data_IF_533344067437
#
_entry.id   IF_533344067437
#
_cell.length_a   1.000
_cell.length_b   1.000
_cell.length_c   1.000
_cell.angle_alpha   90.00
_cell.angle_beta   90.00
_cell.angle_gamma   90.00
#
_symmetry.space_group_name_H-M   'P 1'
#
loop_
_entity.id
_entity.type
_entity.pdbx_description
1 polymer ?
#
# COMPACT_ATOMS: atom_id res chain seq x y z
N UNK A 1 -1.67 1.30 -5.05
CA UNK A 1 -1.67 -0.14 -3.77
C UNK A 1 -2.61 0.28 -3.60
N UNK A 2 -2.91 -1.36 -2.76
CA UNK A 2 -4.36 -1.87 -2.64
C UNK A 2 -3.56 -1.65 -0.76
N UNK A 3 -4.46 -1.30 0.42
CA UNK A 3 -4.03 -1.70 1.99
C UNK A 3 -5.23 -0.73 2.61
N UNK A 4 -5.04 -1.16 4.05
CA UNK A 4 -5.68 -0.26 4.79
C UNK A 4 -5.35 -0.75 6.33
N UNK A 5 -6.28 -0.42 7.35
CA UNK A 5 -6.08 -1.01 8.68
C UNK A 5 -6.76 -2.16 9.16
N UNK A 6 -5.68 -3.15 9.54
CA UNK A 6 -6.46 -4.10 10.13
C UNK A 6 -7.86 -4.07 11.52
N UNK A 7 -8.57 -4.70 11.12
CA UNK A 7 -9.43 -5.35 12.08
C UNK A 7 -9.22 -5.55 13.72
N UNK A 8 -10.14 -5.18 14.27
CA UNK A 8 -10.01 -6.21 15.87
C UNK A 8 -9.97 -7.17 15.54
N UNK A 9 -9.36 -8.58 15.28
CA UNK A 9 -9.46 -9.80 15.27
C UNK A 9 -9.24 -10.33 14.09
N UNK A 10 -8.99 -9.56 13.13
CA UNK A 10 -8.27 -9.94 11.86
C UNK A 10 -7.11 -10.02 11.54
N UNK A 11 -6.67 -11.02 11.02
CA UNK A 11 -5.15 -11.57 10.42
C UNK A 11 -5.07 -10.77 9.59
N UNK A 12 -3.67 -10.58 9.41
CA UNK A 12 -2.93 -9.35 8.07
C UNK A 12 -3.30 -9.93 7.23
N UNK A 13 -3.12 -11.49 6.85
CA UNK A 13 -3.93 -11.70 5.68
C UNK A 13 -4.55 -11.58 5.24
N UNK A 14 -6.00 -12.11 6.00
CA UNK A 14 -7.38 -11.89 5.66
C UNK A 14 -7.75 -10.36 5.25
N UNK A 15 -7.24 -9.71 6.18
CA UNK A 15 -7.20 -8.02 5.91
C UNK A 15 -6.80 -7.51 4.41
N UNK A 16 -5.25 -8.25 4.05
CA UNK A 16 -4.49 -8.10 2.82
C UNK A 16 -5.64 -8.30 1.96
N UNK A 17 -5.63 -9.43 1.72
CA UNK A 17 -6.94 -10.06 0.65
C UNK A 17 -8.07 -9.22 0.80
N UNK A 18 -8.78 -8.82 1.54
CA UNK A 18 -10.16 -8.13 1.99
C UNK A 18 -9.77 -6.78 1.31
N UNK A 19 -8.65 -5.71 2.08
CA UNK A 19 -8.77 -4.84 0.70
C UNK A 19 -8.02 -4.50 -0.28
N UNK A 20 -7.30 -5.94 -0.65
CA UNK A 20 -7.15 -5.86 -2.75
C UNK A 20 -8.36 -6.23 -2.83
N UNK A 21 -9.50 -6.97 -1.79
CA UNK A 21 -11.05 -6.77 -2.86
C UNK A 21 -11.92 -5.77 -3.15
N UNK A 22 -11.99 -5.16 -2.08
CA UNK A 22 -12.36 -4.14 -1.52
C UNK A 22 -11.98 -2.76 -2.45
N UNK A 23 -10.78 -2.37 -3.29
CA UNK A 23 -10.10 -1.26 -3.88
C UNK A 23 -10.12 -1.68 -5.35
N UNK A 24 -9.29 -2.90 -5.59
CA UNK A 24 -9.38 -3.38 -6.83
C UNK A 24 -10.48 -4.27 -7.26
N UNK A 25 -11.65 -5.30 -6.78
CA UNK A 25 -12.25 -6.27 -6.77
C UNK A 25 -10.76 -7.46 -7.30
N UNK A 26 -10.03 -7.76 -6.90
CA UNK A 26 -9.26 -8.81 -7.23
C UNK A 26 -9.14 -9.97 -6.20
N UNK A 27 -9.31 -11.20 -6.39
CA UNK A 27 -9.62 -12.19 -5.30
C UNK A 27 -8.72 -13.34 -6.07
N UNK A 28 -8.75 -14.34 -5.00
CA UNK A 28 -8.26 -15.51 -5.50
C UNK A 28 -6.74 -15.71 -6.02
N UNK A 29 -6.20 -14.29 -5.99
CA UNK A 29 -4.81 -14.35 -6.48
C UNK A 29 -3.70 -13.74 -5.10
N UNK A 30 -2.57 -15.13 -5.05
CA UNK A 30 -1.69 -15.65 -4.10
C UNK A 30 -0.73 -14.27 -3.37
N UNK A 31 -0.80 -13.45 -2.42
CA UNK A 31 -0.26 -13.01 -1.78
C UNK A 31 1.09 -13.17 -1.63
N UNK A 32 2.25 -12.60 -1.82
CA UNK A 32 3.51 -12.97 -1.35
C UNK A 32 3.64 -12.13 -0.06
N UNK A 33 4.13 -12.18 1.03
CA UNK A 33 4.76 -11.33 1.82
C UNK A 33 6.19 -11.25 1.46
N UNK A 34 6.42 -9.62 1.71
CA UNK A 34 7.70 -8.86 1.54
C UNK A 34 8.59 -9.06 2.49
N UNK A 35 8.13 -8.14 3.84
CA UNK A 35 8.51 -7.78 5.03
C UNK A 35 7.38 -6.63 5.64
N UNK A 36 7.81 -6.95 7.00
CA UNK A 36 7.27 -5.76 8.10
C UNK A 36 7.94 -4.77 8.42
N UNK A 37 7.49 -3.35 8.43
CA UNK A 37 7.71 -2.12 8.87
C UNK A 37 6.91 -1.45 9.86
N UNK A 38 7.60 -0.39 10.41
CA UNK A 38 7.53 0.60 10.91
C UNK A 38 7.39 2.16 10.69
N UNK A 39 6.29 2.66 10.74
CA UNK A 39 6.63 3.89 9.84
C UNK A 39 5.67 5.32 10.72
N UNK A 40 6.85 6.31 10.77
CA UNK A 40 5.82 7.19 11.52
C UNK A 40 6.09 8.93 10.92
N UNK A 41 4.89 9.42 11.16
CA UNK A 41 4.48 11.06 10.91
C UNK A 41 5.01 11.91 11.82
N UNK A 42 5.32 12.48 11.60
CA UNK A 42 5.61 14.02 12.54
C UNK A 42 5.85 14.67 11.89
N UNK A 43 4.55 15.65 11.36
CA UNK A 43 5.07 16.65 10.46
C UNK A 43 4.55 17.86 11.45
N UNK A 44 4.92 19.17 11.38
CA UNK A 44 4.27 20.44 11.72
C UNK A 44 4.15 21.33 11.14
N UNK A 45 2.91 21.41 11.06
CA UNK A 45 2.44 22.73 10.02
C UNK A 45 1.65 24.15 11.04
N UNK A 46 2.34 25.13 11.07
CA UNK A 46 2.19 26.16 11.70
C UNK A 46 0.68 26.81 11.81
N UNK A 47 0.19 26.55 10.71
CA UNK A 47 -1.67 26.60 10.28
C UNK A 47 -2.54 25.61 10.53
N UNK A 48 -2.26 24.46 10.63
CA UNK A 48 -2.82 23.33 9.98
C UNK A 48 -2.85 22.01 10.87
N UNK A 49 -2.52 22.15 12.00
CA UNK A 49 -2.15 21.69 12.91
C UNK A 49 -1.04 20.50 12.70
N UNK A 50 -0.38 19.75 14.00
CA UNK A 50 0.82 18.80 14.10
C UNK A 50 -0.19 17.35 13.25
N UNK A 51 0.48 16.73 12.91
CA UNK A 51 -0.18 15.57 12.17
C UNK A 51 1.69 14.20 13.06
N UNK A 52 0.86 13.40 14.08
CA UNK A 52 1.41 12.82 14.46
C UNK A 52 0.85 11.34 14.46
N UNK A 53 1.38 10.47 14.02
CA UNK A 53 0.57 8.92 13.87
C UNK A 53 1.76 7.68 13.33
N UNK A 54 1.86 6.58 13.85
CA UNK A 54 2.85 5.32 13.77
C UNK A 54 1.87 4.12 13.23
N UNK A 55 2.33 3.39 12.33
CA UNK A 55 1.76 1.86 12.29
C UNK A 55 3.16 1.12 11.90
N UNK A 56 2.78 0.14 11.96
CA UNK A 56 3.06 -1.34 11.77
C UNK A 56 2.75 -1.84 10.31
N UNK A 57 3.48 -1.56 9.13
CA UNK A 57 2.92 -2.21 7.88
C UNK A 57 3.13 -3.57 7.49
N UNK A 58 2.45 -4.46 6.78
CA UNK A 58 2.99 -5.51 6.61
C UNK A 58 2.93 -5.56 4.70
N UNK A 59 3.69 -5.82 4.40
CA UNK A 59 4.25 -5.65 2.78
C UNK A 59 3.76 -6.87 1.72
N UNK A 60 2.90 -6.72 1.12
CA UNK A 60 2.41 -7.81 0.35
C UNK A 60 2.60 -7.39 -1.21
N UNK A 61 3.22 -8.56 -1.95
CA UNK A 61 3.25 -8.46 -3.48
C UNK A 61 2.24 -9.43 -4.16
N UNK A 62 2.12 -9.40 -5.70
CA UNK A 62 1.19 -10.20 -6.10
C UNK A 62 1.22 -9.23 -7.49
N UNK A 63 0.93 -10.33 -8.54
CA UNK A 63 0.83 -10.18 -9.86
C UNK A 63 -0.33 -10.93 -10.79
N UNK A 64 -1.00 -10.12 -11.08
CA UNK A 64 -2.28 -10.03 -11.43
C UNK A 64 -2.76 -9.51 -13.04
N UNK A 65 -3.23 -10.13 -14.31
CA UNK A 65 -3.10 -9.78 -15.29
C UNK A 65 -4.51 -10.01 -15.54
N UNK A 66 -5.61 -9.72 -14.68
CA UNK A 66 -7.12 -9.48 -14.96
C UNK A 66 -7.25 -8.16 -15.02
N UNK A 67 -8.83 -7.98 -14.78
CA UNK A 67 -9.38 -6.86 -14.72
C UNK A 67 -9.83 -6.33 -13.61
N UNK A 68 -9.73 -5.33 -13.33
CA UNK A 68 -9.87 -4.55 -12.07
C UNK A 68 -11.05 -3.72 -11.83
N UNK A 69 -11.40 -4.23 -11.24
CA UNK A 69 -13.17 -3.54 -10.64
C UNK A 69 -13.32 -3.12 -9.06
N UNK A 70 -12.69 -2.08 -9.10
CA UNK A 70 -12.84 -1.09 -7.74
C UNK A 70 -14.41 -0.71 -7.54
N UNK A 71 -14.38 -0.53 -6.43
CA UNK A 71 -15.76 -0.11 -5.35
C UNK A 71 -15.30 1.34 -5.49
N UNK A 72 -16.90 2.12 -6.10
CA UNK A 72 -16.46 3.90 -6.24
C UNK A 72 -16.31 4.54 -4.94
N UNK A 73 -16.72 3.95 -3.63
CA UNK A 73 -16.64 4.35 -2.30
C UNK A 73 -15.59 4.28 -1.30
N UNK A 74 -14.40 3.18 -2.38
CA UNK A 74 -13.03 3.41 -1.62
C UNK A 74 -12.01 4.09 -2.46
N UNK A 75 -12.24 3.88 -4.29
CA UNK A 75 -11.29 4.52 -4.50
C UNK A 75 -11.66 5.31 -5.92
N UNK A 76 -11.37 6.09 -6.41
CA UNK A 76 -12.23 7.17 -7.57
C UNK A 76 -11.00 6.64 -8.84
N UNK A 77 -9.72 6.22 -8.87
CA UNK A 77 -9.37 6.02 -9.93
C UNK A 77 -8.23 4.64 -9.82
N UNK A 78 -7.77 3.55 -10.74
CA UNK A 78 -6.57 3.04 -10.50
C UNK A 78 -6.18 2.90 -11.61
N UNK A 79 -4.63 3.33 -12.26
CA UNK A 79 -3.65 3.85 -12.72
C UNK A 79 -3.02 2.61 -12.84
N UNK A 80 -2.05 2.14 -14.08
CA UNK A 80 -1.30 1.43 -14.00
C UNK A 80 0.39 1.96 -14.85
N UNK A 81 1.08 2.19 -13.68
CA UNK A 81 2.27 3.17 -13.60
C UNK A 81 3.88 2.28 -13.84
N UNK A 82 4.65 2.58 -14.49
CA UNK A 82 6.02 2.93 -14.17
C UNK A 82 6.84 2.98 -12.99
N UNK A 83 7.84 2.36 -12.32
CA UNK A 83 8.15 2.96 -11.26
C UNK A 83 8.35 3.86 -11.13
N UNK A 84 9.51 4.63 -12.49
CA UNK A 84 10.04 5.93 -12.91
C UNK A 84 8.51 6.88 -12.81
N UNK A 85 7.29 6.69 -13.40
CA UNK A 85 6.15 7.47 -13.17
C UNK A 85 5.53 7.50 -11.51
N UNK A 86 5.53 6.56 -10.85
CA UNK A 86 5.07 6.41 -9.25
C UNK A 86 6.23 7.19 -8.91
N UNK A 87 7.16 7.40 -8.95
CA UNK A 87 8.42 8.31 -8.15
C UNK A 87 7.84 9.70 -8.67
N UNK A 88 7.73 9.91 -10.02
CA UNK A 88 7.84 11.59 -10.02
C UNK A 88 6.30 11.97 -9.59
N UNK A 89 5.21 11.48 -9.29
CA UNK A 89 4.12 11.66 -8.25
C UNK A 89 4.25 11.41 -7.18
N UNK A 90 5.42 11.36 -6.60
CA UNK A 90 5.34 10.80 -5.00
C UNK A 90 4.58 11.80 -4.21
N UNK A 91 3.93 13.28 -4.23
CA UNK A 91 3.54 14.10 -4.04
C UNK A 91 1.84 14.06 -3.88
N UNK A 92 1.55 12.81 -4.71
CA UNK A 92 0.27 12.20 -4.88
C UNK A 92 0.02 11.16 -4.02
N UNK A 93 1.10 10.89 -3.59
CA UNK A 93 1.06 9.55 -3.31
C UNK A 93 0.99 9.59 -1.22
N UNK A 94 0.39 9.15 -0.39
CA UNK A 94 0.11 9.24 1.46
C UNK A 94 1.91 8.84 1.54
N UNK A 95 2.14 9.17 2.57
CA UNK A 95 3.75 9.21 3.02
C UNK A 95 4.19 7.53 3.34
N UNK A 96 3.13 7.00 3.67
CA UNK A 96 2.99 5.90 4.18
C UNK A 96 3.49 4.67 2.58
N UNK A 97 2.29 5.06 2.06
CA UNK A 97 2.10 4.48 0.98
C UNK A 97 3.66 4.34 -0.17
N UNK A 98 4.35 5.78 -0.13
CA UNK A 98 5.17 6.18 -0.57
C UNK A 98 6.44 5.31 0.31
N UNK A 99 6.57 5.35 1.14
CA UNK A 99 7.44 4.54 2.35
C UNK A 99 7.50 3.13 2.00
N UNK A 100 6.23 2.22 1.80
CA UNK A 100 5.75 0.94 1.62
C UNK A 100 6.51 0.95 0.41
N UNK A 101 6.28 1.59 -0.82
CA UNK A 101 6.41 1.58 -2.59
C UNK A 101 8.56 1.52 -2.45
N UNK A 102 9.10 2.76 -1.71
CA UNK A 102 10.22 1.92 -1.20
C UNK A 102 11.16 1.49 -1.10
N UNK A 103 10.40 0.74 0.32
CA UNK A 103 10.70 -0.39 0.77
C UNK A 103 10.92 -1.77 0.02
N UNK A 104 9.59 -1.79 -0.67
CA UNK A 104 9.58 -2.72 -2.28
C UNK A 104 10.87 -2.84 -2.70
N UNK A 105 11.40 -1.93 -3.56
CA UNK A 105 11.98 -1.59 -4.38
C UNK A 105 13.38 -2.01 -3.45
N UNK A 106 13.80 -1.71 -2.40
CA UNK A 106 14.73 -1.95 -1.28
C UNK A 106 14.79 -3.27 -1.40
N UNK A 107 13.60 -4.22 -1.05
CA UNK A 107 13.43 -5.74 -0.90
C UNK A 107 13.47 -6.90 -1.84
N UNK A 108 12.86 -6.50 -2.95
CA UNK A 108 12.97 -6.78 -4.48
C UNK A 108 13.95 -6.76 -5.19
N UNK A 109 14.86 -5.82 -5.05
CA UNK A 109 16.32 -6.10 -5.75
C UNK A 109 17.39 -7.23 -4.96
N UNK A 110 17.23 -6.95 -3.54
CA UNK A 110 17.98 -8.07 -2.84
C UNK A 110 17.50 -9.58 -3.09
N UNK A 111 16.25 -9.88 -3.45
CA UNK A 111 16.69 -11.03 -3.41
C UNK A 111 16.45 -11.34 -4.78
N UNK A 112 16.39 -10.55 -6.11
CA UNK A 112 17.10 -10.90 -7.43
C UNK A 112 18.37 -11.24 -7.56
N UNK A 113 19.23 -10.93 -6.44
CA UNK A 113 20.88 -11.83 -6.08
C UNK A 113 20.77 -13.46 -6.15
#
# INVERSE_FOLDING_TARGET
MAGGVVGFGESYDESAYRELDEEMGIRNTPLTHITTFSYSVHTHHPETCTTNWRLIGILYDCVYDGPVTKQDEEVAEVLLLSEQQILAREHDITPDGMFAFRTYLTTSRTTAK
#
